data_IF_100444911332
#
_entry.id   IF_100444911332
#
_cell.length_a   1.000
_cell.length_b   1.000
_cell.length_c   1.000
_cell.angle_alpha   90.00
_cell.angle_beta   90.00
_cell.angle_gamma   90.00
#
_symmetry.space_group_name_H-M   'P 1'
#
loop_
_entity.id
_entity.type
_entity.pdbx_description
1 polymer ?
#
# COMPACT_ATOMS: atom_id res chain seq x y z
N UNK A 1 66.38 -47.79 56.21
CA UNK A 1 67.54 -47.49 56.54
C UNK A 1 67.98 -46.06 55.49
N UNK A 2 68.50 -45.05 56.50
CA UNK A 2 69.44 -43.94 56.52
C UNK A 2 68.12 -42.41 55.56
N UNK A 3 67.37 -42.06 56.55
CA UNK A 3 67.48 -40.21 56.35
C UNK A 3 68.47 -39.39 55.89
N UNK A 4 68.25 -38.67 55.32
CA UNK A 4 69.12 -37.38 54.83
C UNK A 4 68.31 -35.95 54.12
N UNK A 5 68.44 -35.05 54.97
CA UNK A 5 67.78 -33.69 55.12
C UNK A 5 69.23 -32.35 54.84
N UNK A 6 69.03 -31.59 53.96
CA UNK A 6 69.74 -30.25 54.53
C UNK A 6 69.92 -29.71 52.95
N UNK A 7 69.43 -28.28 52.94
CA UNK A 7 69.54 -27.44 53.62
C UNK A 7 70.08 -26.41 52.15
N UNK A 8 69.27 -25.01 52.00
CA UNK A 8 69.45 -23.93 51.41
C UNK A 8 70.46 -23.28 51.70
N UNK A 9 70.86 -22.33 50.56
CA UNK A 9 71.30 -20.70 50.72
C UNK A 9 70.53 -19.75 49.81
N UNK A 10 70.63 -18.70 51.02
CA UNK A 10 69.65 -17.56 50.27
C UNK A 10 70.39 -16.43 49.83
N UNK A 11 69.53 -15.76 49.13
CA UNK A 11 70.41 -13.80 49.05
C UNK A 11 69.40 -12.98 47.58
N UNK A 12 68.59 -12.73 48.01
CA UNK A 12 68.58 -10.85 48.17
C UNK A 12 69.28 -10.32 46.93
N UNK A 13 67.97 -9.81 46.11
CA UNK A 13 68.18 -8.59 45.27
C UNK A 13 67.05 -7.60 44.77
N UNK A 14 66.42 -6.89 45.78
CA UNK A 14 65.91 -5.34 45.27
C UNK A 14 66.99 -4.40 44.39
N UNK A 15 66.03 -4.67 43.39
CA UNK A 15 65.90 -3.26 42.32
C UNK A 15 64.40 -3.37 41.81
N UNK A 16 63.66 -1.91 42.25
CA UNK A 16 63.39 -0.83 42.02
C UNK A 16 63.11 -0.58 40.72
N UNK A 17 62.61 -0.19 39.97
CA UNK A 17 62.14 1.02 39.17
C UNK A 17 61.84 0.56 37.33
N UNK A 18 60.90 1.14 36.68
CA UNK A 18 60.00 2.09 36.36
C UNK A 18 59.27 1.57 36.08
N UNK A 19 57.52 2.09 36.08
CA UNK A 19 56.01 1.90 35.75
C UNK A 19 56.54 2.67 33.86
N UNK A 20 55.97 2.35 32.59
CA UNK A 20 55.68 3.10 31.86
C UNK A 20 54.13 2.87 31.98
N UNK A 21 53.69 4.61 33.24
CA UNK A 21 52.32 4.85 33.21
C UNK A 21 52.76 5.67 32.06
N UNK A 22 51.99 5.40 30.90
CA UNK A 22 51.58 6.87 29.11
C UNK A 22 51.52 5.94 28.13
N UNK A 23 50.25 5.46 27.68
CA UNK A 23 49.16 5.31 26.92
C UNK A 23 47.85 5.53 26.50
N UNK A 24 47.40 4.38 27.69
CA UNK A 24 45.92 4.36 27.43
C UNK A 24 44.73 5.58 27.69
N UNK A 25 45.89 6.69 27.47
CA UNK A 25 44.65 8.12 27.31
C UNK A 25 43.70 8.49 26.22
N UNK A 26 44.64 8.20 25.04
CA UNK A 26 44.19 8.34 23.62
C UNK A 26 43.45 7.32 22.75
N UNK A 27 43.16 6.21 23.08
CA UNK A 27 42.34 5.55 22.57
C UNK A 27 40.68 5.37 23.52
N UNK A 28 40.57 6.29 24.57
CA UNK A 28 39.23 6.54 25.86
C UNK A 28 38.58 7.50 24.85
N UNK A 29 39.46 8.53 23.80
CA UNK A 29 38.93 9.46 23.22
C UNK A 29 37.96 9.72 21.85
N UNK A 30 38.06 8.42 21.19
CA UNK A 30 37.46 8.00 19.82
C UNK A 30 35.96 6.89 19.65
N UNK A 31 35.96 6.42 20.95
CA UNK A 31 35.02 5.70 21.64
C UNK A 31 34.26 6.19 22.19
N UNK A 32 33.51 7.62 22.03
CA UNK A 32 32.58 8.05 22.13
C UNK A 32 32.27 9.41 20.97
N UNK A 33 31.93 8.29 19.91
CA UNK A 33 31.48 9.26 18.70
C UNK A 33 30.48 8.21 17.75
N UNK A 34 30.22 6.94 18.96
CA UNK A 34 29.02 6.23 18.03
C UNK A 34 28.02 6.77 19.10
N UNK A 35 27.54 8.25 18.71
CA UNK A 35 25.98 8.48 18.63
C UNK A 35 24.91 7.22 18.02
N UNK A 36 24.57 6.92 19.34
CA UNK A 36 23.11 6.32 19.26
C UNK A 36 22.50 6.64 18.30
N UNK A 37 21.99 7.04 17.29
CA UNK A 37 20.51 7.67 16.70
C UNK A 37 19.52 7.24 17.84
N UNK A 38 19.53 8.04 18.51
CA UNK A 38 17.97 7.67 19.76
C UNK A 38 17.28 7.05 18.65
N UNK A 39 16.36 6.30 18.96
CA UNK A 39 15.23 5.69 17.57
C UNK A 39 14.38 6.90 17.38
N UNK A 40 14.65 7.28 16.47
CA UNK A 40 13.34 8.19 15.96
C UNK A 40 12.43 7.41 14.80
N UNK A 41 11.18 7.48 15.22
CA UNK A 41 9.99 7.08 14.35
C UNK A 41 10.39 8.20 12.88
N UNK A 42 9.03 7.73 12.24
CA UNK A 42 9.31 7.84 11.12
C UNK A 42 10.16 9.35 10.38
N UNK A 43 11.33 9.83 9.21
CA UNK A 43 11.05 10.76 9.06
C UNK A 43 9.79 11.03 8.48
N UNK A 44 9.64 12.10 9.06
CA UNK A 44 8.08 13.12 8.68
C UNK A 44 8.97 14.80 8.08
N UNK A 45 8.43 14.69 7.03
CA UNK A 45 8.79 15.47 6.33
C UNK A 45 8.13 16.38 5.04
N UNK A 46 8.37 17.96 4.66
CA UNK A 46 7.62 17.84 3.55
C UNK A 46 8.70 18.22 2.26
N UNK A 47 7.79 18.13 1.36
CA UNK A 47 8.76 17.78 0.24
C UNK A 47 8.27 19.16 -0.64
N UNK A 48 7.09 19.42 -0.27
CA UNK A 48 6.83 20.56 -0.97
C UNK A 48 5.14 21.71 -0.25
N UNK A 49 5.09 22.91 -0.32
CA UNK A 49 4.05 22.70 0.56
C UNK A 49 2.47 22.20 0.31
N UNK A 50 2.51 21.08 1.83
CA UNK A 50 0.95 20.34 1.61
C UNK A 50 1.79 18.79 0.42
N UNK A 51 2.60 18.66 0.42
CA UNK A 51 3.31 17.78 -0.13
C UNK A 51 3.88 17.16 0.91
N UNK A 52 3.74 16.37 1.85
CA UNK A 52 4.53 15.41 2.81
C UNK A 52 4.84 13.88 2.74
N UNK A 53 6.17 13.62 2.90
CA UNK A 53 6.81 12.27 2.93
C UNK A 53 6.83 11.79 4.08
N UNK A 54 6.37 10.56 4.27
CA UNK A 54 6.65 9.35 5.76
C UNK A 54 7.37 8.91 5.37
N UNK A 55 8.81 8.53 5.73
CA UNK A 55 9.53 7.17 5.27
C UNK A 55 10.16 6.37 6.79
N UNK A 56 10.02 5.11 6.88
CA UNK A 56 10.51 4.38 7.89
C UNK A 56 9.75 4.19 8.92
N UNK A 57 10.22 3.23 10.05
CA UNK A 57 9.14 2.61 10.94
C UNK A 57 8.45 3.71 11.73
N UNK A 58 6.98 3.70 11.73
CA UNK A 58 5.95 4.18 12.21
C UNK A 58 5.48 4.68 13.40
N UNK A 59 6.15 5.25 14.53
CA UNK A 59 6.08 5.09 15.35
C UNK A 59 5.57 6.28 16.53
N UNK A 60 5.22 6.49 17.87
CA UNK A 60 4.35 7.17 18.50
C UNK A 60 5.22 8.65 18.93
N UNK A 61 4.45 10.04 17.53
CA UNK A 61 4.51 10.97 17.48
C UNK A 61 4.85 11.84 15.84
N UNK A 62 4.65 10.74 14.97
CA UNK A 62 4.68 10.54 13.72
C UNK A 62 3.77 11.77 13.11
N UNK A 63 2.01 11.28 13.96
CA UNK A 63 0.92 11.83 13.81
C UNK A 63 1.03 13.45 14.42
N UNK A 64 1.86 13.56 15.26
CA UNK A 64 2.05 14.98 15.45
C UNK A 64 2.98 16.02 14.46
N UNK A 65 3.73 15.08 14.06
CA UNK A 65 4.85 15.34 13.19
C UNK A 65 4.08 15.88 11.54
N UNK A 66 3.09 15.08 11.12
CA UNK A 66 2.36 14.89 10.59
C UNK A 66 1.66 16.52 10.12
N UNK A 67 0.91 16.30 11.36
CA UNK A 67 0.01 17.38 11.78
C UNK A 67 0.44 18.77 11.85
N UNK A 68 1.71 19.37 12.41
CA UNK A 68 2.34 20.44 12.33
C UNK A 68 3.27 20.61 10.94
N UNK A 69 2.92 19.73 10.09
CA UNK A 69 3.54 20.15 8.19
C UNK A 69 2.26 20.80 7.43
N UNK A 70 0.82 20.01 7.87
CA UNK A 70 -0.32 20.43 7.54
C UNK A 70 -0.50 21.56 8.47
N UNK A 71 -0.50 21.94 9.31
CA UNK A 71 -1.16 23.18 10.00
C UNK A 71 -0.02 24.32 9.23
N UNK A 72 1.28 24.02 9.26
CA UNK A 72 2.68 25.39 8.92
C UNK A 72 2.21 25.41 7.37
N UNK A 73 1.75 24.66 6.48
CA UNK A 73 1.37 24.51 5.47
C UNK A 73 -0.22 25.13 5.05
N UNK A 74 -0.75 25.33 5.89
CA UNK A 74 -2.13 25.68 5.90
C UNK A 74 -3.57 24.89 4.49
N UNK A 75 -3.02 23.45 4.91
CA UNK A 75 -3.01 22.17 3.93
C UNK A 75 -4.83 22.12 3.85
N UNK A 76 -5.37 22.31 2.80
CA UNK A 76 -7.18 22.40 2.35
C UNK A 76 -6.87 20.98 1.38
N UNK A 77 -6.00 20.73 0.70
CA UNK A 77 -5.59 19.20 0.14
C UNK A 77 -3.74 18.88 0.45
N UNK A 78 -3.87 17.52 0.98
CA UNK A 78 -2.70 16.69 1.00
C UNK A 78 -1.73 15.81 0.36
N UNK A 79 -0.92 15.83 -0.27
CA UNK A 79 -0.15 14.79 -1.17
C UNK A 79 0.52 13.94 0.21
N UNK A 80 0.51 12.58 0.33
CA UNK A 80 1.10 11.63 1.64
C UNK A 80 1.84 10.87 0.79
N UNK A 81 3.12 10.87 0.27
CA UNK A 81 3.79 9.86 0.12
C UNK A 81 4.14 8.98 1.13
N UNK A 82 3.85 7.92 1.04
CA UNK A 82 4.59 6.63 1.82
C UNK A 82 5.98 5.70 1.54
N UNK A 83 6.62 5.18 2.38
CA UNK A 83 7.61 4.77 2.08
C UNK A 83 8.36 4.25 3.69
N UNK A 84 6.99 3.30 4.36
CA UNK A 84 7.28 2.65 5.36
C UNK A 84 7.13 0.89 5.48
N UNK A 85 7.74 0.47 6.28
CA UNK A 85 7.48 -1.01 6.79
C UNK A 85 6.54 -1.45 7.70
N UNK A 86 5.88 -0.09 7.97
CA UNK A 86 4.63 -0.56 9.14
C UNK A 86 5.20 0.07 10.35
N UNK A 87 4.13 -0.03 11.31
CA UNK A 87 4.71 0.15 12.84
C UNK A 87 3.64 0.07 13.48
N UNK A 88 3.23 0.80 14.60
CA UNK A 88 2.32 1.69 15.13
C UNK A 88 0.86 1.58 14.84
N UNK A 89 -0.01 0.57 14.65
CA UNK A 89 -1.34 0.85 14.46
C UNK A 89 -2.04 2.30 14.88
N UNK A 90 -1.86 1.97 16.33
CA UNK A 90 -2.31 3.31 16.92
C UNK A 90 -2.00 4.52 16.32
N UNK A 91 -1.02 5.10 15.92
CA UNK A 91 -0.07 6.03 14.96
C UNK A 91 -0.55 5.79 13.86
N UNK A 92 -0.59 5.02 13.01
CA UNK A 92 -1.54 5.23 11.60
C UNK A 92 -2.54 5.71 11.77
N UNK A 93 -3.31 5.31 12.53
CA UNK A 93 -5.09 5.33 12.91
C UNK A 93 -5.22 7.06 13.27
N UNK A 94 -4.06 7.39 14.47
CA UNK A 94 -4.10 8.93 15.12
C UNK A 94 -3.99 10.12 12.88
N UNK A 95 -2.95 9.26 12.58
CA UNK A 95 -2.66 9.63 11.01
C UNK A 95 -4.09 9.86 10.22
N UNK A 96 -4.44 9.03 9.86
CA UNK A 96 -6.00 8.68 9.30
C UNK A 96 -7.07 9.48 9.57
N UNK A 97 -7.09 9.89 10.87
CA UNK A 97 -8.06 10.47 11.28
C UNK A 97 -7.96 12.02 11.60
N UNK A 98 -6.72 12.70 10.70
CA UNK A 98 -6.66 13.52 9.97
C UNK A 98 -6.65 14.03 8.65
N UNK A 99 -7.14 12.93 7.93
CA UNK A 99 -7.45 12.90 6.54
C UNK A 99 -8.78 13.28 6.21
N UNK A 100 -8.82 14.80 5.89
CA UNK A 100 -10.42 15.19 5.16
C UNK A 100 -10.41 15.21 3.95
N UNK A 101 -8.73 15.77 2.85
CA UNK A 101 -8.82 15.59 1.65
C UNK A 101 -7.63 15.15 1.24
N UNK A 102 -7.15 14.17 1.83
CA UNK A 102 -5.54 13.59 1.75
C UNK A 102 -5.70 12.54 0.72
N UNK A 103 -4.96 12.75 -0.61
CA UNK A 103 -4.03 11.70 -1.63
C UNK A 103 -3.28 10.99 -0.64
N UNK A 104 -2.91 9.79 -0.66
CA UNK A 104 -2.02 8.95 -0.30
C UNK A 104 -1.15 8.28 -1.55
N UNK A 105 0.35 8.22 -1.77
CA UNK A 105 0.97 7.78 -2.62
C UNK A 105 2.08 6.57 -2.11
N UNK A 106 2.16 5.75 -3.20
CA UNK A 106 3.48 4.98 -2.98
C UNK A 106 4.57 5.79 -3.78
N UNK A 107 5.53 6.41 -4.45
CA UNK A 107 6.61 6.35 -5.02
C UNK A 107 7.34 5.67 -5.69
N UNK A 108 8.10 5.12 -6.87
CA UNK A 108 8.71 4.27 -7.34
C UNK A 108 9.69 3.61 -6.27
N UNK A 109 9.77 2.66 -6.22
CA UNK A 109 10.62 1.84 -5.50
C UNK A 109 10.54 1.89 -4.31
N UNK A 110 9.39 2.74 -3.77
CA UNK A 110 9.15 2.68 -2.17
C UNK A 110 8.19 1.74 -1.82
N UNK A 111 7.98 1.33 -0.68
CA UNK A 111 7.16 -0.15 0.20
C UNK A 111 6.22 0.63 1.08
N UNK A 112 5.15 0.34 1.55
CA UNK A 112 4.24 0.83 1.90
C UNK A 112 3.87 -0.71 2.50
N UNK A 113 4.33 -1.40 3.89
CA UNK A 113 3.64 -3.00 4.41
C UNK A 113 2.92 -2.61 5.63
N UNK A 114 2.36 -3.71 6.12
CA UNK A 114 1.72 -3.70 7.12
C UNK A 114 0.87 -2.86 7.51
N UNK A 115 1.04 -1.92 8.92
CA UNK A 115 0.13 -1.02 8.86
C UNK A 115 0.18 0.79 8.25
N UNK A 116 1.15 0.47 7.24
CA UNK A 116 1.29 1.40 6.48
C UNK A 116 0.18 1.18 4.84
N UNK A 117 0.51 -0.01 4.59
CA UNK A 117 -0.57 -0.27 3.99
C UNK A 117 -1.92 -0.03 4.57
N UNK A 118 -2.90 -0.15 5.27
CA UNK A 118 -4.06 0.37 5.75
C UNK A 118 -3.69 2.37 6.21
N UNK A 119 -2.86 2.89 6.30
CA UNK A 119 -2.55 4.46 6.51
C UNK A 119 -2.64 4.72 4.68
N UNK A 120 -2.04 3.97 3.88
CA UNK A 120 -2.48 4.12 2.19
C UNK A 120 -3.52 4.07 2.01
N UNK A 121 -4.19 3.11 2.23
CA UNK A 121 -6.19 2.71 2.07
C UNK A 121 -6.50 3.95 2.89
N UNK A 122 -6.40 4.38 3.73
CA UNK A 122 -7.43 5.42 4.15
C UNK A 122 -7.30 7.19 3.49
N UNK A 123 -6.24 7.17 2.64
CA UNK A 123 -6.12 8.16 1.62
C UNK A 123 -7.67 8.02 1.08
N UNK A 124 -8.31 9.64 1.38
CA UNK A 124 -9.60 9.70 0.70
C UNK A 124 -9.80 12.02 0.80
N UNK A 125 -10.49 11.79 -0.86
CA UNK A 125 -11.09 13.35 -0.34
C UNK A 125 -12.69 13.33 -0.48
N UNK A 126 -12.70 14.27 0.47
CA UNK A 126 -14.37 14.88 0.70
C UNK A 126 -14.43 16.01 0.31
N UNK A 127 -15.15 16.37 -0.95
CA UNK A 127 -15.73 17.84 -1.59
C UNK A 127 -16.53 17.67 -1.94
N UNK A 128 -17.21 19.10 -3.09
CA UNK A 128 -18.35 19.14 -3.72
C UNK A 128 -20.01 19.31 -3.35
N UNK A 129 -20.76 19.84 -3.90
CA UNK A 129 -22.10 20.29 -3.78
C UNK A 129 -22.75 18.85 -4.67
N UNK A 130 -23.59 17.88 -4.64
CA UNK A 130 -23.33 17.22 -3.25
C UNK A 130 -22.02 17.00 -2.53
N UNK A 131 -21.92 16.69 -0.92
CA UNK A 131 -20.84 16.56 -0.37
C UNK A 131 -20.45 15.05 -0.67
N UNK A 132 -19.59 14.63 -1.39
CA UNK A 132 -19.05 13.59 -1.95
C UNK A 132 -17.71 13.48 -1.26
N UNK A 133 -17.32 11.90 -0.55
CA UNK A 133 -16.05 11.33 0.05
C UNK A 133 -15.73 10.38 -0.89
N UNK A 134 -14.88 10.04 -1.55
CA UNK A 134 -14.16 8.70 -2.30
C UNK A 134 -12.69 8.54 -2.32
N UNK A 135 -12.19 7.67 -1.78
CA UNK A 135 -10.85 6.96 -1.76
C UNK A 135 -10.25 7.80 -2.83
N UNK A 136 -8.91 8.31 -2.41
CA UNK A 136 -8.08 8.77 -3.65
C UNK A 136 -6.68 8.51 -2.53
N UNK A 137 -5.84 7.26 -3.51
CA UNK A 137 -4.51 6.46 -3.43
C UNK A 137 -4.42 6.01 -4.34
N UNK A 138 -3.01 6.34 -4.99
CA UNK A 138 -2.32 5.82 -6.12
C UNK A 138 -1.15 5.17 -6.03
N UNK A 139 -0.03 4.59 -6.50
CA UNK A 139 1.21 3.64 -6.45
C UNK A 139 1.58 3.75 -7.73
N UNK A 140 3.12 3.37 -7.24
CA UNK A 140 3.85 3.69 -8.83
C UNK A 140 3.79 2.09 -9.30
N UNK A 141 3.87 1.73 -10.80
CA UNK A 141 3.89 0.42 -11.04
C UNK A 141 5.30 -0.65 -10.09
N UNK A 142 6.61 0.49 -9.65
CA UNK A 142 7.59 -0.50 -9.52
C UNK A 142 7.23 -0.38 -7.56
N UNK A 143 6.74 0.25 -7.06
CA UNK A 143 6.28 0.11 -5.74
C UNK A 143 5.48 -1.10 -5.21
N UNK A 144 5.60 -1.10 -3.74
CA UNK A 144 5.22 -2.55 -3.10
C UNK A 144 4.19 -2.08 -1.96
N UNK A 145 3.34 -2.66 -2.25
CA UNK A 145 2.10 -2.52 -1.25
C UNK A 145 1.57 -3.70 -0.81
N UNK A 146 1.63 -4.31 0.90
CA UNK A 146 1.79 -5.55 1.18
C UNK A 146 0.92 -5.61 2.50
N UNK A 147 -0.35 -6.33 3.16
CA UNK A 147 -1.20 -6.32 3.83
C UNK A 147 -0.73 -7.54 4.84
N UNK A 148 -0.60 -7.63 6.03
CA UNK A 148 -0.68 -8.95 6.60
C UNK A 148 -1.38 -8.93 7.94
N UNK A 149 -1.62 -10.16 8.67
CA UNK A 149 -2.53 -9.99 9.91
C UNK A 149 -1.72 -9.28 10.78
N UNK A 150 -2.15 -8.79 11.96
CA UNK A 150 -0.95 -8.05 12.72
C UNK A 150 -0.35 -8.69 13.43
N UNK A 151 0.85 -8.25 13.84
CA UNK A 151 2.02 -8.72 14.93
C UNK A 151 1.62 -8.98 16.47
N UNK A 152 1.29 -9.66 17.53
CA UNK A 152 1.15 -9.67 18.70
C UNK A 152 3.05 -9.51 19.12
N UNK A 153 3.14 -8.94 19.65
CA UNK A 153 4.45 -8.80 20.62
C UNK A 153 3.90 -9.86 22.11
N UNK A 154 4.53 -10.84 22.78
CA UNK A 154 4.11 -10.98 23.86
C UNK A 154 5.20 -10.15 24.55
N UNK A 155 4.92 -8.84 25.24
CA UNK A 155 5.12 -8.26 25.82
C UNK A 155 5.83 -9.03 27.45
N UNK A 156 6.99 -9.18 27.30
CA UNK A 156 7.88 -10.23 28.36
C UNK A 156 8.90 -11.16 27.96
N UNK A 157 9.97 -10.86 27.78
CA UNK A 157 10.97 -11.75 27.70
C UNK A 157 10.56 -12.75 28.33
N UNK A 158 10.98 -14.50 27.51
CA UNK A 158 10.54 -15.63 28.08
C UNK A 158 9.63 -15.54 29.29
N UNK A 159 8.62 -14.92 29.11
CA UNK A 159 7.41 -15.16 30.20
C UNK A 159 6.19 -15.95 28.90
N UNK A 160 6.07 -17.15 29.53
CA UNK A 160 4.74 -17.23 29.02
C UNK A 160 3.50 -17.14 29.28
N UNK A 161 3.16 -15.96 28.23
CA UNK A 161 1.96 -15.05 28.39
C UNK A 161 1.02 -16.22 28.11
N UNK A 162 -0.11 -16.24 29.65
CA UNK A 162 -1.27 -17.39 29.87
C UNK A 162 -1.67 -16.82 27.68
N UNK A 163 -2.50 -18.42 27.37
CA UNK A 163 -3.13 -18.55 26.26
C UNK A 163 -4.55 -17.17 25.78
N UNK A 164 -4.86 -17.09 26.90
CA UNK A 164 -6.01 -16.28 27.37
C UNK A 164 -5.81 -14.45 27.18
N UNK A 165 -4.43 -14.34 27.54
CA UNK A 165 -4.17 -12.77 27.82
C UNK A 165 -3.39 -12.58 26.44
N UNK A 166 -3.24 -13.65 25.48
CA UNK A 166 -2.79 -13.44 23.86
C UNK A 166 -4.07 -13.42 22.93
N UNK A 167 -4.84 -14.45 23.49
CA UNK A 167 -6.74 -14.08 22.52
C UNK A 167 -6.47 -13.07 22.88
N UNK A 168 -7.01 -12.30 24.08
CA UNK A 168 -7.95 -10.96 24.36
C UNK A 168 -6.92 -9.70 23.39
N UNK A 169 -5.60 -9.80 24.00
CA UNK A 169 -4.85 -8.78 23.27
C UNK A 169 -4.88 -9.19 21.50
N UNK A 170 -4.89 -10.04 20.82
CA UNK A 170 -5.47 -10.30 19.68
C UNK A 170 -6.74 -9.65 18.93
N UNK A 171 -7.37 -10.35 19.68
CA UNK A 171 -8.94 -9.54 19.59
C UNK A 171 -9.24 -8.10 19.73
N UNK A 172 -8.38 -7.76 20.65
CA UNK A 172 -8.18 -6.15 21.09
C UNK A 172 -7.66 -5.19 19.76
N UNK A 173 -6.54 -5.77 19.26
CA UNK A 173 -5.67 -5.19 17.63
C UNK A 173 -6.52 -5.77 16.56
N UNK A 174 -7.39 -6.80 16.16
CA UNK A 174 -8.85 -6.91 15.70
C UNK A 174 -9.76 -5.80 15.20
N UNK A 175 -10.40 -5.61 16.77
CA UNK A 175 -11.25 -4.93 16.74
C UNK A 175 -11.00 -3.62 16.82
N UNK A 176 -9.74 -2.85 17.29
CA UNK A 176 -9.19 -1.45 16.84
C UNK A 176 -9.25 -1.46 14.87
N UNK A 177 -8.71 -2.37 14.44
CA UNK A 177 -9.03 -1.92 12.65
C UNK A 177 -10.31 -2.63 12.59
N UNK A 178 -11.09 -3.21 12.69
CA UNK A 178 -12.39 -3.53 12.20
C UNK A 178 -12.91 -1.92 12.49
N UNK A 179 -12.84 -1.81 13.88
CA UNK A 179 -14.06 0.08 14.25
C UNK A 179 -13.26 1.43 13.73
N UNK A 180 -11.73 1.51 13.31
CA UNK A 180 -11.46 2.26 12.64
C UNK A 180 -11.54 2.52 10.94
N UNK A 181 -11.67 1.13 10.36
CA UNK A 181 -11.91 1.08 9.33
C UNK A 181 -13.48 0.93 8.84
N UNK A 182 -14.10 0.54 9.78
CA UNK A 182 -15.76 1.07 10.04
C UNK A 182 -15.92 1.92 9.53
N UNK A 183 -15.39 2.67 10.47
CA UNK A 183 -16.00 4.45 10.90
C UNK A 183 -15.63 4.77 9.00
N UNK A 184 -14.11 4.63 9.20
CA UNK A 184 -13.71 5.56 7.64
C UNK A 184 -14.72 4.92 6.47
N UNK A 185 -15.05 3.93 6.12
CA UNK A 185 -15.95 3.19 5.16
C UNK A 185 -17.54 4.07 5.46
N UNK A 186 -18.00 4.33 6.25
CA UNK A 186 -19.40 4.87 6.63
C UNK A 186 -19.35 6.35 6.57
N UNK A 187 -17.89 6.97 6.83
CA UNK A 187 -17.56 8.29 6.04
C UNK A 187 -17.73 8.56 4.40
N UNK A 188 -17.40 7.35 4.00
CA UNK A 188 -17.20 7.34 2.30
C UNK A 188 -19.00 7.23 1.32
N UNK A 189 -19.15 5.92 2.42
CA UNK A 189 -20.43 5.61 1.79
C UNK A 189 -21.63 6.73 2.35
N UNK A 190 -21.56 6.99 3.43
CA UNK A 190 -22.93 8.16 3.57
C UNK A 190 -22.65 9.18 2.22
N UNK A 191 -21.85 9.44 1.26
CA UNK A 191 -22.16 10.37 0.35
C UNK A 191 -22.02 9.91 -0.49
N UNK A 192 -21.97 8.54 -1.14
CA UNK A 192 -22.62 7.94 -2.64
C UNK A 192 -21.74 7.33 -2.82
N UNK A 193 -20.71 7.20 -2.39
CA UNK A 193 -19.31 5.98 -2.86
C UNK A 193 -20.43 4.59 -2.46
N UNK A 194 -20.08 3.56 -3.37
CA UNK A 194 -20.92 2.45 -3.39
C UNK A 194 -20.23 1.34 -2.47
N UNK A 195 -18.80 1.39 -2.43
CA UNK A 195 -17.73 0.52 -1.45
C UNK A 195 -17.05 0.52 -0.22
N UNK A 196 -16.82 0.34 0.16
CA UNK A 196 -15.53 0.86 1.61
C UNK A 196 -14.59 1.07 1.31
N UNK A 197 -14.25 2.21 2.50
CA UNK A 197 -12.52 2.59 2.18
C UNK A 197 -11.73 1.53 1.86
N UNK A 198 -12.00 0.23 2.93
CA UNK A 198 -11.23 -0.66 3.15
C UNK A 198 -12.17 -2.18 2.59
N UNK A 199 -12.47 -2.57 1.05
CA UNK A 199 -13.29 -3.41 0.84
C UNK A 199 -12.96 -4.66 1.83
N UNK A 200 -14.11 -5.69 1.93
CA UNK A 200 -14.02 -6.44 2.72
C UNK A 200 -13.16 -7.66 2.56
N UNK A 201 -12.92 -8.02 1.18
CA UNK A 201 -12.23 -8.99 0.24
C UNK A 201 -10.74 -9.06 0.87
N UNK A 202 -10.65 -7.69 0.95
CA UNK A 202 -9.02 -6.85 1.12
C UNK A 202 -8.88 -7.31 2.49
N UNK A 203 -10.24 -7.30 3.65
CA UNK A 203 -9.58 -7.07 4.75
C UNK A 203 -9.63 -8.63 5.17
N UNK A 204 -10.26 -9.58 4.41
CA UNK A 204 -10.44 -10.54 4.35
C UNK A 204 -9.16 -11.53 4.30
N UNK A 205 -8.56 -11.60 2.92
CA UNK A 205 -6.82 -11.47 2.58
C UNK A 205 -6.29 -11.07 3.52
N UNK A 206 -6.16 -9.68 4.23
CA UNK A 206 -5.10 -9.22 5.31
C UNK A 206 -5.41 -10.17 6.61
N UNK A 207 -6.16 -10.70 6.67
CA UNK A 207 -6.15 -11.66 8.50
C UNK A 207 -5.52 -12.93 7.85
N UNK A 208 -6.09 -13.28 7.04
CA UNK A 208 -5.80 -14.85 6.69
C UNK A 208 -4.17 -15.01 6.33
N UNK A 209 -3.46 -13.71 5.88
CA UNK A 209 -2.22 -13.56 5.67
C UNK A 209 -1.31 -13.48 6.95
N UNK A 210 -0.59 -15.04 7.50
CA UNK A 210 0.25 -14.77 8.24
C UNK A 210 0.86 -14.06 8.75
N UNK A 211 1.43 -13.07 9.73
CA UNK A 211 2.45 -12.01 10.28
C UNK A 211 3.63 -11.90 9.84
N UNK A 212 4.41 -13.16 9.41
CA UNK A 212 5.76 -13.54 8.97
C UNK A 212 5.78 -13.27 7.43
N UNK A 213 4.09 -13.35 6.46
CA UNK A 213 4.28 -13.26 5.43
C UNK A 213 3.67 -11.82 5.09
N UNK A 214 3.35 -11.67 3.28
CA UNK A 214 2.54 -10.39 2.66
C UNK A 214 1.85 -10.86 1.63
N UNK A 215 0.81 -10.36 2.10
CA UNK A 215 -0.06 -10.33 0.39
C UNK A 215 0.23 -9.07 -0.04
N UNK A 216 0.50 -9.16 -1.20
CA UNK A 216 1.10 -8.31 -2.38
C UNK A 216 -0.24 -7.73 -3.48
N UNK A 217 -0.13 -6.50 -3.48
CA UNK A 217 -0.91 -5.89 -4.24
C UNK A 217 -0.02 -5.72 -6.06
N UNK A 218 -0.33 -7.06 -7.04
CA UNK A 218 0.47 -7.27 -8.16
C UNK A 218 -0.02 -7.18 -9.26
N UNK A 219 -1.32 -7.11 -9.23
CA UNK A 219 -2.76 -7.52 -10.92
C UNK A 219 -3.67 -5.89 -10.57
N UNK A 220 -3.99 -6.17 -11.85
CA UNK A 220 -4.63 -4.93 -12.21
C UNK A 220 -6.67 -5.17 -11.38
N UNK A 221 -6.55 -6.49 -11.46
CA UNK A 221 -7.52 -6.69 -11.05
C UNK A 221 -8.04 -6.53 -9.29
N UNK A 222 -7.05 -6.12 -8.79
CA UNK A 222 -6.40 -6.18 -7.16
C UNK A 222 -6.79 -4.20 -7.53
N UNK A 223 -5.88 -3.83 -7.95
CA UNK A 223 -6.07 -2.49 -8.18
C UNK A 223 -7.14 -1.98 -8.45
N UNK A 224 -8.23 -2.48 -9.29
CA UNK A 224 -9.64 -1.86 -9.41
C UNK A 224 -10.53 -2.40 -8.44
N UNK A 225 -10.73 -3.29 -8.07
CA UNK A 225 -11.49 -4.12 -7.26
C UNK A 225 -11.26 -3.07 -5.50
N UNK A 226 -9.81 -2.27 -5.41
CA UNK A 226 -9.83 -1.73 -4.13
C UNK A 226 -9.63 -0.41 -4.59
N UNK A 227 -9.97 -0.19 -5.94
CA UNK A 227 -9.63 1.83 -6.08
C UNK A 227 -8.63 2.18 -6.04
N UNK A 228 -7.18 1.23 -6.32
CA UNK A 228 -5.98 1.56 -6.02
C UNK A 228 -5.38 2.44 -7.53
N UNK A 229 -4.88 3.87 -7.64
CA UNK A 229 -4.67 4.49 -9.14
C UNK A 229 -3.26 4.30 -9.32
N UNK A 230 -2.87 3.65 -10.56
CA UNK A 230 -1.50 3.50 -11.01
C UNK A 230 -1.39 5.03 -11.52
N UNK A 231 -0.03 5.19 -11.11
CA UNK A 231 1.02 6.16 -11.80
C UNK A 231 2.38 6.02 -12.36
N UNK A 232 2.66 6.37 -12.82
CA UNK A 232 3.83 6.47 -13.69
C UNK A 232 4.48 7.96 -14.00
N UNK A 233 5.80 8.12 -13.09
CA UNK A 233 6.88 8.66 -13.09
C UNK A 233 7.26 9.04 -14.51
N UNK A 234 6.84 8.64 -15.59
CA UNK A 234 7.53 8.62 -17.03
C UNK A 234 6.74 9.63 -18.13
N UNK A 235 7.11 10.27 -17.88
CA UNK A 235 6.44 11.42 -19.03
C UNK A 235 6.08 10.74 -20.24
N UNK A 236 4.48 10.29 -20.55
CA UNK A 236 4.43 9.16 -21.38
C UNK A 236 4.83 9.15 -22.93
N UNK A 237 6.54 8.57 -22.32
CA UNK A 237 7.73 8.40 -23.96
C UNK A 237 6.53 7.39 -25.10
N UNK A 238 5.83 7.47 -25.26
CA UNK A 238 5.14 7.03 -26.87
C UNK A 238 3.80 6.17 -25.63
N UNK A 239 3.18 6.37 -26.29
CA UNK A 239 1.58 5.63 -26.17
C UNK A 239 2.06 3.82 -26.44
N UNK A 240 1.71 2.96 -25.51
CA UNK A 240 2.23 1.83 -25.84
C UNK A 240 1.80 1.37 -26.98
N UNK A 241 2.69 0.56 -27.92
CA UNK A 241 2.04 0.41 -29.20
C UNK A 241 1.21 -0.52 -29.21
N UNK A 242 0.10 -0.44 -29.27
CA UNK A 242 -1.41 -1.78 -28.66
C UNK A 242 -1.06 -2.12 -30.44
N UNK A 243 -0.97 -3.48 -30.87
CA UNK A 243 -1.57 -4.32 -31.70
C UNK A 243 -3.29 -3.84 -31.65
N UNK A 244 -3.78 -3.95 -32.93
CA UNK A 244 -4.99 -3.34 -33.47
C UNK A 244 -5.99 -4.59 -33.03
N UNK A 245 -5.31 -5.63 -32.65
CA UNK A 245 -5.86 -7.01 -31.69
C UNK A 245 -5.96 -6.21 -30.41
N UNK A 246 -5.06 -6.07 -29.67
CA UNK A 246 -4.69 -5.47 -27.85
C UNK A 246 -5.84 -4.37 -28.09
N UNK A 247 -5.96 -3.31 -28.95
CA UNK A 247 -6.67 -2.50 -28.74
C UNK A 247 -8.52 -2.86 -28.68
N UNK A 248 -8.44 -3.89 -29.99
CA UNK A 248 -9.61 -4.84 -29.73
C UNK A 248 -10.09 -4.79 -28.49
N UNK A 249 -9.28 -5.78 -27.57
CA UNK A 249 -9.78 -6.38 -26.77
C UNK A 249 -9.88 -5.92 -25.55
N UNK A 250 -9.10 -4.56 -25.77
CA UNK A 250 -9.19 -3.47 -24.07
C UNK A 250 -10.48 -3.11 -24.68
N UNK A 251 -10.83 -2.25 -26.17
CA UNK A 251 -12.64 -1.95 -26.36
C UNK A 251 -13.25 -3.41 -26.04
N UNK A 252 -13.15 -4.22 -26.20
CA UNK A 252 -14.15 -5.65 -25.74
C UNK A 252 -14.47 -5.24 -24.16
N UNK A 253 -13.44 -5.56 -23.59
CA UNK A 253 -13.52 -5.69 -22.07
C UNK A 253 -13.89 -4.25 -21.71
N UNK A 254 -14.12 -2.91 -22.01
CA UNK A 254 -14.14 -1.66 -21.61
C UNK A 254 -16.09 -1.66 -22.06
N UNK A 255 -16.55 -1.87 -23.07
CA UNK A 255 -17.53 -2.40 -23.23
C UNK A 255 -18.10 -3.32 -22.84
N UNK A 256 -18.04 -4.33 -22.15
CA UNK A 256 -18.25 -5.89 -21.04
C UNK A 256 -18.45 -5.18 -20.05
N UNK A 257 -17.60 -4.45 -19.21
CA UNK A 257 -17.48 -3.52 -17.89
C UNK A 257 -18.83 -2.56 -18.05
N UNK A 258 -18.68 -1.83 -19.11
CA UNK A 258 -20.41 -0.94 -19.16
C UNK A 258 -22.09 -1.73 -19.27
N UNK A 259 -21.30 -2.89 -19.65
CA UNK A 259 -22.61 -3.75 -20.07
C UNK A 259 -23.07 -5.00 -19.23
N UNK A 260 -21.93 -5.03 -18.30
CA UNK A 260 -22.74 -6.10 -17.06
C UNK A 260 -23.44 -5.21 -15.90
N UNK A 261 -24.33 -3.98 -16.27
CA UNK A 261 -25.59 -4.23 -15.68
C UNK A 261 -26.74 -4.46 -16.67
N UNK A 262 -26.26 -4.72 -18.09
CA UNK A 262 -27.56 -4.78 -19.40
C UNK A 262 -27.90 -5.89 -19.46
N UNK A 263 -28.67 -7.16 -18.38
CA UNK A 263 -29.25 -8.00 -19.12
C UNK A 263 -30.30 -8.21 -19.61
N UNK A 264 -30.90 -6.93 -20.49
CA UNK A 264 -31.58 -6.98 -21.38
C UNK A 264 -31.68 -6.17 -22.74
N UNK A 265 -30.60 -7.26 -23.77
CA UNK A 265 -30.62 -6.89 -25.28
C UNK A 265 -31.13 -8.00 -26.05
N UNK A 266 -32.32 -7.43 -26.22
CA UNK A 266 -33.36 -8.23 -27.51
C UNK A 266 -32.35 -8.20 -28.52
N UNK A 267 -30.99 -9.37 -28.90
CA UNK A 267 -29.99 -9.40 -30.12
C UNK A 267 -28.94 -10.48 -29.89
N UNK A 268 -29.72 -11.25 -30.25
CA UNK A 268 -28.62 -12.47 -30.59
C UNK A 268 -27.28 -12.52 -29.73
N UNK A 269 -27.24 -12.38 -28.46
CA UNK A 269 -25.84 -12.90 -27.83
C UNK A 269 -26.83 -14.14 -27.16
N UNK A 270 -26.16 -14.83 -27.81
CA UNK A 270 -27.22 -16.26 -27.12
C UNK A 270 -26.62 -16.42 -25.40
N UNK A 271 -27.96 -17.01 -24.66
CA UNK A 271 -27.82 -16.72 -23.39
C UNK A 271 -26.82 -17.07 -22.42
N UNK A 272 -26.55 -16.51 -21.12
CA UNK A 272 -25.70 -17.05 -20.08
C UNK A 272 -24.94 -18.18 -20.48
N UNK A 273 -24.68 -19.45 -21.12
CA UNK A 273 -24.08 -20.01 -21.32
C UNK A 273 -22.97 -19.67 -22.62
N UNK A 274 -23.66 -19.10 -23.52
CA UNK A 274 -22.29 -18.92 -24.68
C UNK A 274 -21.68 -17.62 -24.39
N UNK A 275 -21.93 -16.66 -23.11
CA UNK A 275 -21.42 -15.88 -22.49
C UNK A 275 -20.09 -16.39 -21.79
N UNK A 276 -20.32 -17.72 -21.12
CA UNK A 276 -18.93 -18.23 -20.41
C UNK A 276 -18.53 -18.56 -21.45
N UNK A 277 -18.86 -19.52 -22.63
CA UNK A 277 -18.25 -19.88 -23.35
C UNK A 277 -17.17 -18.89 -24.18
N UNK A 278 -17.38 -17.85 -24.13
CA UNK A 278 -16.84 -16.73 -25.46
C UNK A 278 -16.40 -16.04 -24.26
N UNK A 279 -16.45 -15.81 -22.88
CA UNK A 279 -15.37 -14.89 -21.85
C UNK A 279 -13.66 -16.46 -21.57
N UNK A 280 -14.12 -17.47 -21.69
CA UNK A 280 -12.82 -18.77 -21.70
C UNK A 280 -12.26 -18.20 -22.88
N UNK A 281 -12.67 -18.29 -23.62
CA UNK A 281 -12.52 -17.69 -25.11
C UNK A 281 -11.27 -16.51 -25.29
N UNK A 282 -11.78 -15.57 -24.99
CA UNK A 282 -11.53 -14.46 -25.06
C UNK A 282 -10.28 -13.74 -23.75
N UNK A 283 -10.27 -15.21 -23.10
CA UNK A 283 -9.05 -15.03 -21.92
C UNK A 283 -8.05 -15.75 -22.75
N UNK A 284 -8.39 -16.79 -23.82
CA UNK A 284 -7.28 -17.69 -23.58
C UNK A 284 -6.80 -17.56 -25.84
N UNK A 285 -7.61 -16.43 -26.42
CA UNK A 285 -7.52 -16.11 -27.82
C UNK A 285 -8.40 -15.18 -28.16
N UNK A 286 -8.42 -14.23 -29.18
CA UNK A 286 -9.22 -13.70 -29.96
C UNK A 286 -10.52 -14.47 -30.25
N UNK A 287 -11.79 -13.63 -29.80
CA UNK A 287 -13.00 -13.98 -30.47
C UNK A 287 -13.40 -12.93 -31.27
N UNK A 288 -13.50 -13.33 -32.93
CA UNK A 288 -14.04 -12.81 -33.78
C UNK A 288 -15.52 -13.20 -33.83
N UNK A 289 -16.39 -12.36 -33.46
CA UNK A 289 -17.79 -12.82 -34.01
C UNK A 289 -18.26 -11.89 -35.56
N UNK A 290 -18.95 -12.45 -36.05
CA UNK A 290 -19.49 -11.56 -37.57
C UNK A 290 -20.96 -11.14 -36.94
N UNK A 291 -20.99 -9.89 -36.73
CA UNK A 291 -22.56 -9.75 -36.28
C UNK A 291 -23.43 -9.98 -38.13
N UNK A 292 -23.91 -11.11 -37.73
CA UNK A 292 -24.90 -11.48 -38.32
C UNK A 292 -26.29 -10.81 -37.60
N UNK A 293 -27.01 -9.94 -38.87
CA UNK A 293 -28.37 -9.56 -38.87
C UNK A 293 -28.66 -8.33 -38.62
N UNK A 294 -27.35 -7.31 -38.12
CA UNK A 294 -27.65 -6.03 -37.59
C UNK A 294 -28.05 -4.68 -38.52
N UNK A 295 -28.77 -4.67 -39.20
CA UNK A 295 -29.55 -3.68 -39.91
C UNK A 295 -29.31 -2.26 -39.67
N UNK A 296 -28.50 -1.36 -39.97
CA UNK A 296 -29.09 -0.32 -39.23
C UNK A 296 -29.55 0.27 -40.21
N UNK A 297 -30.91 1.03 -39.32
CA UNK A 297 -32.02 2.21 -39.97
C UNK A 297 -31.02 3.48 -40.58
N UNK A 298 -31.44 3.40 -41.93
CA UNK A 298 -30.68 4.71 -42.61
C UNK A 298 -29.37 4.21 -43.44
N UNK A 299 -28.97 3.21 -43.84
CA UNK A 299 -27.97 3.11 -45.24
C UNK A 299 -28.19 2.10 -45.64
N UNK A 300 -28.76 1.99 -46.72
CA UNK A 300 -29.11 1.36 -47.61
C UNK A 300 -28.48 1.16 -49.12
N UNK A 301 -26.86 1.68 -49.00
CA UNK A 301 -26.04 1.56 -49.97
C UNK A 301 -24.63 1.46 -49.91
N UNK A 302 -23.98 0.96 -48.85
CA UNK A 302 -22.79 0.81 -47.97
C UNK A 302 -22.37 -0.51 -48.02
N UNK A 303 -22.17 -1.05 -49.37
CA UNK A 303 -21.25 -2.54 -49.37
C UNK A 303 -19.88 -2.65 -48.10
N UNK A 304 -19.93 -2.13 -47.11
CA UNK A 304 -18.92 -1.78 -45.68
C UNK A 304 -19.66 -2.75 -44.79
N UNK A 305 -18.79 -4.17 -44.86
CA UNK A 305 -18.92 -5.10 -43.49
C UNK A 305 -18.55 -3.96 -42.72
N UNK A 306 -19.16 -2.81 -42.08
CA UNK A 306 -18.26 -1.95 -41.09
C UNK A 306 -18.70 -2.41 -39.80
N UNK A 307 -17.47 -2.91 -39.37
CA UNK A 307 -17.15 -3.11 -37.92
C UNK A 307 -17.16 -1.81 -36.60
N UNK A 308 -18.52 -1.02 -36.95
CA UNK A 308 -18.97 0.34 -36.65
C UNK A 308 -18.60 0.11 -35.34
N UNK A 309 -17.39 0.26 -34.33
CA UNK A 309 -17.23 1.35 -33.53
C UNK A 309 -15.81 2.22 -33.95
N UNK A 310 -16.15 3.34 -34.89
CA UNK A 310 -14.86 4.42 -34.85
C UNK A 310 -14.97 5.24 -33.32
N UNK A 311 -14.08 5.05 -32.59
CA UNK A 311 -13.42 6.21 -31.96
C UNK A 311 -12.23 7.05 -32.07
N UNK A 312 -12.39 8.15 -32.93
CA UNK A 312 -11.57 9.55 -33.07
C UNK A 312 -11.39 10.29 -31.65
N UNK A 313 -10.30 10.27 -31.21
CA UNK A 313 -9.78 11.03 -30.22
C UNK A 313 -9.74 10.26 -29.06
N UNK A 314 -9.70 9.22 -28.99
CA UNK A 314 -9.70 8.67 -27.33
C UNK A 314 -8.66 9.01 -26.88
N UNK A 315 -8.59 10.62 -26.04
CA UNK A 315 -7.82 11.14 -25.19
C UNK A 315 -8.26 10.46 -23.69
N UNK A 316 -7.49 9.44 -23.38
CA UNK A 316 -7.44 8.65 -22.17
C UNK A 316 -6.77 9.43 -21.16
N UNK A 317 -7.49 10.62 -21.21
CA UNK A 317 -7.09 11.75 -20.08
C UNK A 317 -7.80 11.09 -18.74
N UNK A 318 -7.38 11.52 -17.54
CA UNK A 318 -8.06 11.14 -16.35
C UNK A 318 -8.93 10.67 -15.85
N UNK A 319 -9.65 9.45 -16.11
CA UNK A 319 -10.80 8.99 -15.18
C UNK A 319 -11.49 9.90 -14.75
N UNK A 320 -12.70 10.42 -15.53
CA UNK A 320 -13.71 11.72 -14.47
C UNK A 320 -14.94 10.36 -14.35
N UNK A 321 -15.16 10.41 -13.38
CA UNK A 321 -16.21 9.47 -12.47
C UNK A 321 -17.90 9.26 -13.55
N UNK A 322 -18.70 8.46 -13.67
CA UNK A 322 -20.28 8.77 -13.69
C UNK A 322 -20.08 6.91 -13.42
N UNK A 323 -21.29 6.79 -12.18
CA UNK A 323 -22.53 7.09 -11.89
C UNK A 323 -22.82 6.85 -10.36
#
# INVERSE_FOLDING_TARGET
MKIGRVTRPRKNGRSSMRKPIANWLLFSLCLLLFQTDSARGAEVVALAPCDISISGVLEAGDSAAYRRLVDAGRCSFTTLHLDSPGGSLTEVFEIADQFFRTRTVIDDNAQCLSACALLFMAGRACSGSPFTCTPLRDMHMTSVLGFHAPFLEATGGEQLVARDVSYSQAVGVFAEILENLARYSAQVRQTGYDKDIIPSDLLARMFVTPPQDFYLVESNDQLFSWDIGLHDNDAQSGEPSLTEAQVGTLCYALIFHEMRGWSYIDGEFGGYGAFVTDSNRATTGFVVKPLDGFSVPGDANSNSQEYLMSFENLNMGPAVSGW
#
